data_IF_198173024724
#
_entry.id   IF_198173024724
#
_cell.length_a   1.000
_cell.length_b   1.000
_cell.length_c   1.000
_cell.angle_alpha   90.00
_cell.angle_beta   90.00
_cell.angle_gamma   90.00
#
_symmetry.space_group_name_H-M   'P 1'
#
loop_
_entity.id
_entity.type
_entity.pdbx_description
1 polymer ?
#
# COMPACT_ATOMS: atom_id res chain seq x y z
N UNK A 1 -15.25 3.51 -2.64
CA UNK A 1 -15.66 2.48 -2.40
C UNK A 1 -16.61 2.83 -1.19
N UNK A 2 -17.98 2.02 -0.70
CA UNK A 2 -18.54 2.07 0.17
C UNK A 2 -17.21 1.87 1.88
N UNK A 3 -17.56 2.33 3.09
CA UNK A 3 -16.63 2.19 3.76
C UNK A 3 -16.80 0.96 5.02
N UNK A 4 -18.12 0.32 4.95
CA UNK A 4 -18.12 -0.57 5.82
C UNK A 4 -19.46 -1.58 4.64
N UNK A 5 -19.80 -3.02 4.93
CA UNK A 5 -20.22 -3.93 3.91
C UNK A 5 -19.58 -4.93 3.15
N UNK A 6 -17.87 -4.49 3.38
CA UNK A 6 -17.07 -5.25 2.12
C UNK A 6 -16.69 -6.47 2.68
N UNK A 7 -15.88 -7.14 1.64
CA UNK A 7 -14.80 -8.51 2.19
C UNK A 7 -13.86 -7.78 1.74
N UNK A 8 -12.93 -7.94 2.55
CA UNK A 8 -11.74 -7.13 1.91
C UNK A 8 -9.99 -7.98 2.46
N UNK A 9 -9.47 -8.32 0.81
CA UNK A 9 -8.33 -8.60 1.27
C UNK A 9 -7.38 -7.58 1.84
N UNK A 10 -6.01 -7.74 2.45
CA UNK A 10 -5.05 -6.63 2.84
C UNK A 10 -3.97 -7.76 2.52
N UNK A 11 -3.31 -8.59 1.68
CA UNK A 11 -1.38 -8.71 1.36
C UNK A 11 -0.79 -7.70 2.04
N UNK A 12 0.03 -8.22 3.09
CA UNK A 12 1.18 -7.36 3.67
C UNK A 12 0.93 -6.62 4.54
N UNK A 13 -0.66 -6.67 5.50
CA UNK A 13 -0.98 -5.96 6.65
C UNK A 13 -0.79 -7.05 7.81
N UNK A 14 0.72 -7.42 8.09
CA UNK A 14 0.83 -8.21 9.22
C UNK A 14 1.64 -7.36 10.72
N UNK A 15 2.45 -5.37 9.76
CA UNK A 15 2.16 -4.79 10.95
C UNK A 15 1.67 -3.39 10.07
N UNK A 16 2.25 -1.88 10.93
CA UNK A 16 2.35 -0.70 10.80
C UNK A 16 0.77 -0.46 9.80
N UNK A 17 0.68 0.46 8.55
CA UNK A 17 -0.46 1.27 8.38
C UNK A 17 -1.41 -0.30 7.63
N UNK A 18 -0.88 -1.68 7.51
CA UNK A 18 -1.71 -2.61 6.69
C UNK A 18 -2.42 -3.24 7.64
N UNK A 19 -2.17 -3.24 8.99
CA UNK A 19 -2.66 -3.71 9.89
C UNK A 19 -3.42 -3.22 11.02
N UNK A 20 -2.84 -1.62 10.99
CA UNK A 20 -4.36 -0.69 11.54
C UNK A 20 -5.27 -0.26 10.71
N UNK A 21 -4.99 0.06 9.65
CA UNK A 21 -6.36 -0.07 8.68
C UNK A 21 -6.87 -1.03 8.61
N UNK A 22 -6.20 -2.28 8.58
CA UNK A 22 -7.28 -3.83 8.66
C UNK A 22 -8.15 -3.78 10.15
N UNK A 23 -7.60 -3.15 11.56
CA UNK A 23 -8.45 -3.31 12.33
C UNK A 23 -9.21 -2.15 12.42
N UNK A 24 -9.11 -1.00 11.77
CA UNK A 24 -10.55 -0.13 11.59
C UNK A 24 -11.46 -0.29 10.82
N UNK A 25 -10.98 -0.75 9.55
CA UNK A 25 -12.07 -1.52 8.27
C UNK A 25 -13.17 -2.31 9.30
N UNK A 26 -12.17 -3.56 10.09
CA UNK A 26 -13.12 -4.59 10.48
C UNK A 26 -14.13 -3.81 11.50
N UNK A 27 -13.34 -2.47 12.22
CA UNK A 27 -14.14 -1.89 13.32
C UNK A 27 -15.37 -1.11 12.89
N UNK A 28 -15.51 -0.80 11.12
CA UNK A 28 -16.66 -0.03 10.36
C UNK A 28 -17.59 -1.62 9.87
N UNK A 29 -17.14 -2.70 10.52
CA UNK A 29 -18.52 -3.79 9.57
C UNK A 29 -18.02 -4.55 8.53
N UNK A 30 -17.01 -4.33 8.09
CA UNK A 30 -16.14 -4.93 7.04
C UNK A 30 -15.87 -6.39 7.66
N UNK A 31 -15.86 -7.72 6.83
CA UNK A 31 -14.71 -8.83 6.86
C UNK A 31 -13.25 -8.17 6.38
N UNK A 32 -12.38 -8.68 6.96
CA UNK A 32 -10.90 -8.19 6.99
C UNK A 32 -10.54 -9.14 6.52
N UNK A 33 -9.67 -9.42 5.62
CA UNK A 33 -8.63 -10.97 5.70
C UNK A 33 -7.27 -9.84 5.38
N UNK A 34 -6.60 -10.42 6.78
CA UNK A 34 -5.11 -9.97 6.67
C UNK A 34 -4.05 -11.05 6.04
N UNK A 35 -2.91 -10.59 5.42
CA UNK A 35 -2.31 -11.57 4.50
C UNK A 35 -0.41 -10.83 4.93
N UNK A 36 0.35 -12.48 4.92
CA UNK A 36 1.74 -12.03 5.37
C UNK A 36 1.91 -13.13 5.14
N UNK A 37 3.31 -13.54 5.56
CA UNK A 37 4.54 -14.57 4.91
C UNK A 37 4.55 -15.67 5.87
N UNK A 38 4.64 -15.08 7.58
CA UNK A 38 4.72 -15.83 8.49
C UNK A 38 3.31 -16.30 9.33
N UNK A 39 3.36 -17.84 9.59
CA UNK A 39 2.09 -18.29 10.21
C UNK A 39 1.92 -18.00 11.36
N UNK A 40 2.89 -18.11 12.41
CA UNK A 40 2.75 -17.57 13.63
C UNK A 40 2.44 -15.77 13.97
N UNK A 41 2.70 -15.14 13.24
CA UNK A 41 2.33 -13.84 13.15
C UNK A 41 0.83 -13.68 12.64
N UNK A 42 0.42 -14.34 11.52
CA UNK A 42 -0.86 -14.27 11.70
C UNK A 42 -1.97 -14.73 12.86
N UNK A 43 -1.10 -16.08 12.79
CA UNK A 43 -1.86 -16.59 14.45
C UNK A 43 -2.15 -16.00 15.73
N UNK A 44 -1.06 -15.10 15.67
CA UNK A 44 -1.21 -14.20 16.70
C UNK A 44 -2.14 -12.97 16.68
N UNK A 45 -2.08 -12.25 15.38
CA UNK A 45 -3.27 -11.25 14.90
C UNK A 45 -4.57 -11.76 14.82
N UNK A 46 -4.74 -13.16 14.55
CA UNK A 46 -6.11 -13.54 14.66
C UNK A 46 -6.52 -13.44 16.52
N UNK A 47 -5.49 -14.27 17.09
CA UNK A 47 -5.61 -14.02 18.31
C UNK A 47 -6.20 -12.25 19.35
N UNK A 48 -4.68 -11.67 19.06
CA UNK A 48 -4.86 -10.06 19.36
C UNK A 48 -6.47 -9.13 18.75
N UNK A 49 -6.23 -9.59 17.71
CA UNK A 49 -7.63 -8.80 16.62
C UNK A 49 -8.95 -9.80 16.50
N UNK A 50 -9.89 -10.40 17.25
CA UNK A 50 -10.77 -11.03 16.98
C UNK A 50 -11.81 -10.54 16.05
N UNK A 51 -11.51 -11.38 14.62
CA UNK A 51 -12.70 -11.12 13.48
C UNK A 51 -11.69 -10.30 12.60
N UNK A 52 -10.66 -10.17 12.59
CA UNK A 52 -10.06 -10.33 11.52
C UNK A 52 -9.36 -11.76 11.13
N UNK A 53 -9.91 -12.24 9.96
CA UNK A 53 -9.45 -13.21 9.20
C UNK A 53 -7.88 -12.85 8.99
N UNK A 54 -7.18 -14.61 8.22
CA UNK A 54 -5.80 -14.36 8.00
C UNK A 54 -5.81 -15.60 7.01
N UNK A 55 -4.79 -15.00 5.70
CA UNK A 55 -4.74 -15.63 4.90
C UNK A 55 -2.89 -16.07 4.44
N UNK A 56 -2.17 -16.97 4.38
CA UNK A 56 -0.43 -16.74 4.56
C UNK A 56 -0.56 -16.57 2.71
N UNK A 57 0.41 -15.32 2.60
CA UNK A 57 1.00 -15.20 1.20
C UNK A 57 2.58 -14.27 1.16
N UNK A 58 3.09 -15.29 0.60
CA UNK A 58 4.56 -14.43 -0.06
C UNK A 58 4.12 -13.67 -1.76
N UNK A 59 3.91 -12.27 -1.59
CA UNK A 59 3.85 -11.69 -2.85
C UNK A 59 4.55 -11.18 -3.66
N UNK A 60 5.95 -12.04 -3.15
CA UNK A 60 7.09 -12.45 -4.47
C UNK A 60 7.05 -13.48 -5.25
N UNK A 61 6.48 -14.42 -4.16
CA UNK A 61 5.87 -15.73 -4.99
C UNK A 61 4.65 -16.10 -5.67
N UNK A 62 4.95 -16.57 -7.60
CA UNK A 62 3.38 -16.39 -7.74
C UNK A 62 2.67 -17.54 -7.87
N UNK A 63 3.60 -18.89 -7.17
CA UNK A 63 2.88 -19.76 -6.86
C UNK A 63 1.60 -19.63 -5.02
N UNK A 64 2.74 -18.83 -4.69
CA UNK A 64 1.96 -18.79 -3.20
C UNK A 64 0.90 -17.23 -3.45
N UNK A 65 0.86 -16.67 -4.43
CA UNK A 65 -0.06 -15.64 -4.62
C UNK A 65 -1.44 -16.42 -5.45
N UNK A 66 -1.30 -17.83 -6.27
CA UNK A 66 -1.93 -18.58 -6.55
C UNK A 66 -3.13 -19.29 -5.59
N UNK A 67 -2.17 -19.51 -4.38
CA UNK A 67 -2.91 -20.52 -3.73
C UNK A 67 -3.40 -19.80 -3.08
N UNK A 68 -2.86 -18.60 -2.38
CA UNK A 68 -3.80 -17.79 -1.56
C UNK A 68 -5.02 -16.99 -2.48
N UNK A 69 -5.09 -17.20 -3.80
CA UNK A 69 -6.14 -16.15 -4.09
C UNK A 69 -7.30 -17.44 -4.27
N UNK A 70 -6.80 -18.92 -4.74
CA UNK A 70 -7.75 -19.48 -4.73
C UNK A 70 -8.13 -20.23 -3.01
N UNK A 71 -7.54 -20.18 -1.73
CA UNK A 71 -8.08 -20.38 -0.56
C UNK A 71 -8.92 -18.93 0.01
N UNK A 72 -8.74 -17.89 -0.38
CA UNK A 72 -9.33 -16.41 0.03
C UNK A 72 -10.75 -16.44 -1.01
N UNK A 73 -10.84 -16.88 -2.17
CA UNK A 73 -11.91 -17.17 -2.33
C UNK A 73 -12.90 -17.94 -2.58
N UNK A 74 -12.17 -19.43 -2.30
CA UNK A 74 -13.21 -20.48 -1.70
C UNK A 74 -13.99 -20.22 -0.07
N UNK A 75 -13.27 -19.18 0.60
CA UNK A 75 -13.79 -18.97 1.83
C UNK A 75 -14.73 -17.86 1.69
N UNK A 76 -14.19 -16.47 0.91
CA UNK A 76 -14.94 -15.85 0.91
C UNK A 76 -15.19 -15.25 -0.63
N UNK A 77 -16.21 -15.89 -0.87
CA UNK A 77 -16.66 -15.73 -2.69
C UNK A 77 -17.57 -14.65 -2.84
N UNK A 78 -17.72 -13.35 -2.14
CA UNK A 78 -18.17 -12.07 -1.69
C UNK A 78 -16.90 -11.13 -1.65
N UNK A 79 -15.53 -11.66 -1.72
CA UNK A 79 -14.78 -10.68 -1.69
C UNK A 79 -14.92 -9.45 -2.80
N UNK A 80 -14.75 -8.51 -2.23
CA UNK A 80 -15.10 -7.20 -3.32
C UNK A 80 -14.07 -6.21 -3.54
N UNK A 81 -13.07 -5.98 -2.45
CA UNK A 81 -11.89 -4.99 -2.44
C UNK A 81 -10.66 -5.70 -2.23
N UNK A 82 -9.57 -5.45 -2.77
CA UNK A 82 -8.50 -5.87 -2.74
C UNK A 82 -7.35 -4.81 -2.17
N UNK A 83 -6.75 -4.63 -1.65
CA UNK A 83 -5.87 -4.01 -1.10
C UNK A 83 -4.35 -4.00 -1.17
N UNK A 84 -3.51 -3.70 -2.29
CA UNK A 84 -2.42 -4.33 -3.06
C UNK A 84 -1.49 -3.21 -2.14
N UNK A 85 -0.53 -3.58 -0.81
CA UNK A 85 -0.28 -2.22 0.19
C UNK A 85 1.27 -3.00 0.29
N UNK A 86 1.12 -4.39 0.04
CA UNK A 86 2.87 -5.04 0.40
C UNK A 86 4.00 -4.20 -0.07
N UNK A 87 5.03 -4.13 0.26
CA UNK A 87 6.16 -3.19 -0.01
C UNK A 87 7.22 -3.11 1.40
N UNK A 88 8.53 -3.05 0.45
CA UNK A 88 9.36 -2.80 1.54
C UNK A 88 10.12 -1.57 0.91
N UNK A 89 11.24 -1.54 1.59
CA UNK A 89 12.15 0.02 2.14
C UNK A 89 13.41 -0.27 1.85
N UNK A 90 14.50 0.61 1.57
CA UNK A 90 15.99 0.17 1.89
C UNK A 90 16.79 1.40 1.37
N UNK A 91 17.57 1.34 2.50
CA UNK A 91 19.09 2.79 1.76
C UNK A 91 19.96 1.90 1.22
N UNK A 92 19.75 2.55 0.30
CA UNK A 92 20.90 2.51 -1.13
C UNK A 92 22.07 3.49 -1.29
N UNK A 93 23.15 2.94 -1.52
CA UNK A 93 24.17 3.79 -2.27
C UNK A 93 24.51 4.13 -3.95
N UNK A 94 23.83 4.55 -4.70
CA UNK A 94 24.20 4.00 -5.83
C UNK A 94 25.34 4.32 -6.44
N UNK A 95 26.25 4.28 -6.06
CA UNK A 95 28.17 4.66 -5.70
C UNK A 95 28.57 3.55 -6.08
N UNK A 96 27.75 2.48 -5.53
CA UNK A 96 28.70 0.95 -4.84
C UNK A 96 27.10 -0.19 -5.48
N UNK A 97 27.64 -0.79 -6.93
CA UNK A 97 26.70 -1.44 -7.76
C UNK A 97 26.08 -2.84 -6.62
N UNK A 98 27.59 -3.34 -6.37
CA UNK A 98 27.29 -4.06 -5.46
C UNK A 98 26.24 -4.47 -4.45
N UNK A 99 26.28 -3.49 -3.93
CA UNK A 99 25.34 -3.27 -2.89
C UNK A 99 23.87 -2.93 -3.42
N UNK A 100 23.23 -1.60 -3.97
CA UNK A 100 22.06 -1.34 -4.32
C UNK A 100 21.42 -2.54 -5.52
N UNK A 101 22.28 -3.50 -6.27
CA UNK A 101 21.45 -3.96 -6.88
C UNK A 101 20.26 -5.27 -6.87
N UNK A 102 20.82 -5.62 -5.77
CA UNK A 102 20.50 -6.88 -4.97
C UNK A 102 19.05 -6.38 -4.16
N UNK A 103 18.72 -5.09 -3.67
CA UNK A 103 18.12 -4.21 -3.29
C UNK A 103 17.31 -3.70 -4.31
N UNK A 104 17.61 -3.08 -5.26
CA UNK A 104 16.53 -2.40 -5.97
C UNK A 104 16.03 -4.20 -6.72
N UNK A 105 16.46 -5.26 -6.88
CA UNK A 105 15.69 -6.24 -7.51
C UNK A 105 14.40 -6.72 -6.89
N UNK A 106 14.62 -6.78 -5.53
CA UNK A 106 14.02 -7.46 -3.96
C UNK A 106 12.75 -6.10 -4.09
N UNK A 107 13.61 -4.75 -4.15
CA UNK A 107 12.34 -3.75 -4.29
C UNK A 107 11.40 -3.63 -5.05
N UNK A 108 11.23 -3.63 -6.40
CA UNK A 108 10.70 -4.08 -7.97
C UNK A 108 9.84 -5.29 -7.75
N UNK A 109 10.35 -5.98 -7.53
CA UNK A 109 9.92 -7.67 -7.26
C UNK A 109 8.62 -7.41 -6.05
N UNK A 110 9.02 -6.54 -4.95
CA UNK A 110 8.02 -6.67 -4.21
C UNK A 110 6.78 -5.82 -4.20
N UNK A 111 7.56 -4.38 -4.40
CA UNK A 111 6.85 -3.28 -4.43
C UNK A 111 5.72 -3.25 -6.14
N UNK A 112 6.23 -3.51 -6.89
CA UNK A 112 6.15 -3.44 -8.62
C UNK A 112 5.29 -4.80 -8.88
N UNK A 113 5.81 -5.67 -9.05
CA UNK A 113 5.84 -7.03 -9.87
C UNK A 113 4.59 -7.76 -8.86
N UNK A 114 4.55 -7.38 -7.27
CA UNK A 114 4.12 -7.91 -6.41
C UNK A 114 2.19 -7.62 -6.56
N UNK A 115 2.14 -6.26 -6.73
CA UNK A 115 1.23 -5.79 -6.61
C UNK A 115 0.49 -6.09 -8.52
N UNK A 116 1.08 -5.92 -9.14
CA UNK A 116 0.38 -7.14 -10.49
C UNK A 116 -0.14 -8.36 -10.38
N UNK A 117 0.93 -8.82 -10.03
CA UNK A 117 0.60 -10.52 -9.90
C UNK A 117 -0.28 -10.34 -9.13
N UNK A 118 -0.74 -9.89 -7.85
CA UNK A 118 -2.10 -10.00 -7.14
C UNK A 118 -3.52 -9.27 -8.02
N UNK A 119 -3.30 -8.01 -8.47
CA UNK A 119 -4.46 -7.67 -9.07
C UNK A 119 -4.48 -8.76 -10.43
N UNK A 120 -4.09 -9.57 -11.17
CA UNK A 120 -3.65 -10.30 -12.20
C UNK A 120 -4.21 -11.81 -11.82
N UNK A 121 -4.38 -11.92 -10.36
CA UNK A 121 -4.83 -13.28 -9.36
C UNK A 121 -6.35 -13.19 -9.30
N UNK A 122 -6.96 -12.09 -8.76
CA UNK A 122 -7.96 -11.21 -8.59
C UNK A 122 -9.15 -11.03 -9.32
N UNK A 123 -8.39 -10.48 -10.48
CA UNK A 123 -9.47 -9.03 -11.42
C UNK A 123 -10.65 -9.61 -12.30
N UNK A 124 -10.05 -11.24 -12.49
CA UNK A 124 -11.49 -11.98 -12.94
C UNK A 124 -12.91 -11.72 -11.94
N UNK A 125 -12.47 -12.42 -10.66
CA UNK A 125 -13.41 -12.54 -9.28
C UNK A 125 -13.66 -10.40 -9.18
N UNK A 126 -12.59 -9.94 -9.34
CA UNK A 126 -13.24 -8.91 -9.03
C UNK A 126 -14.05 -8.15 -10.18
N UNK A 127 -14.44 -8.51 -11.18
CA UNK A 127 -15.29 -7.89 -12.57
C UNK A 127 -16.19 -8.70 -12.37
N UNK A 128 -16.79 -10.06 -11.73
CA UNK A 128 -17.82 -10.38 -11.67
C UNK A 128 -18.42 -9.89 -10.17
N UNK A 129 -18.14 -9.11 -8.86
CA UNK A 129 -18.43 -8.15 -8.46
C UNK A 129 -19.43 -7.08 -8.58
N UNK A 130 -20.57 -7.03 -7.95
CA UNK A 130 -21.30 -5.48 -8.50
C UNK A 130 -21.12 -4.69 -8.35
N UNK A 131 -20.09 -4.37 -7.35
CA UNK A 131 -19.07 -2.94 -6.86
C UNK A 131 -18.28 -3.61 -6.07
N UNK A 132 -16.84 -3.58 -6.78
CA UNK A 132 -15.79 -3.68 -6.71
C UNK A 132 -14.52 -2.72 -6.56
N UNK A 133 -13.41 -2.67 -5.64
CA UNK A 133 -12.40 -1.90 -5.32
C UNK A 133 -10.92 -2.62 -5.22
N UNK A 134 -10.09 -2.11 -6.22
CA UNK A 134 -8.42 -2.29 -6.24
C UNK A 134 -7.90 -1.02 -5.42
N UNK A 135 -7.91 -1.00 -4.01
CA UNK A 135 -6.73 -0.08 -3.51
C UNK A 135 -4.80 -0.76 -3.49
N UNK A 136 -5.21 0.76 -4.93
CA UNK A 136 -2.90 0.56 -4.45
C UNK A 136 -2.40 1.35 -3.72
N UNK A 137 -1.46 1.22 -3.52
CA UNK A 137 -0.46 1.42 -1.97
C UNK A 137 0.48 2.64 -3.07
N UNK A 138 1.14 3.39 -3.25
CA UNK A 138 2.14 4.51 -3.93
C UNK A 138 2.84 5.09 -2.48
N UNK A 139 3.35 6.85 -2.67
CA UNK A 139 4.14 7.17 -1.08
C UNK A 139 3.95 8.56 -2.13
N UNK A 140 4.14 9.48 -1.24
CA UNK A 140 4.35 10.76 -1.58
C UNK A 140 6.02 10.72 -2.62
N UNK A 141 6.89 10.05 -2.22
CA UNK A 141 8.33 9.70 -2.93
C UNK A 141 7.94 8.65 -4.02
N UNK A 142 6.84 8.76 -4.81
CA UNK A 142 6.51 8.35 -5.91
C UNK A 142 6.54 10.04 -6.99
N UNK A 143 6.23 11.08 -6.27
CA UNK A 143 6.33 11.98 -6.64
C UNK A 143 7.44 13.18 -6.50
N UNK A 144 7.83 13.41 -5.45
CA UNK A 144 9.18 13.66 -4.77
C UNK A 144 10.44 13.35 -4.11
N UNK A 145 11.35 13.18 -5.02
CA UNK A 145 12.17 11.79 -5.04
C UNK A 145 13.12 12.09 -3.40
N UNK A 146 13.16 10.86 -2.10
CA UNK A 146 13.88 10.78 -1.39
C UNK A 146 15.10 10.10 -1.79
N UNK A 147 16.21 10.82 -1.67
CA UNK A 147 18.02 10.22 -2.07
C UNK A 147 18.61 9.52 -1.64
N UNK A 148 17.80 8.42 -1.11
CA UNK A 148 18.45 7.79 -0.29
C UNK A 148 17.53 6.10 -0.32
N UNK A 149 16.35 6.52 -1.30
CA UNK A 149 15.71 5.25 -1.20
C UNK A 149 15.40 5.34 -3.17
N UNK A 150 16.55 5.02 -3.80
CA UNK A 150 16.06 5.39 -5.60
C UNK A 150 14.99 4.30 -6.04
N UNK A 151 15.60 3.45 -5.39
CA UNK A 151 14.68 1.76 -6.53
C UNK A 151 12.93 1.65 -5.72
N UNK A 152 13.04 2.71 -3.99
CA UNK A 152 11.89 2.45 -3.97
C UNK A 152 11.02 3.65 -3.89
N UNK A 153 11.22 4.62 -4.62
CA UNK A 153 10.97 6.25 -5.36
C UNK A 153 10.66 5.53 -6.91
N UNK A 154 10.92 4.59 -7.44
CA UNK A 154 11.12 4.49 -8.61
C UNK A 154 10.10 3.38 -8.88
N UNK A 155 9.77 2.32 -8.02
CA UNK A 155 8.71 1.49 -7.74
C UNK A 155 7.21 2.27 -7.56
N UNK A 156 7.81 3.39 -6.48
CA UNK A 156 6.00 3.87 -6.03
C UNK A 156 5.53 5.14 -7.50
N UNK A 157 6.50 5.41 -8.23
CA UNK A 157 6.21 6.17 -9.64
C UNK A 157 5.23 5.36 -10.33
N UNK A 158 6.24 4.33 -10.36
CA UNK A 158 5.34 2.71 -11.38
C UNK A 158 3.95 2.33 -10.71
N UNK A 159 3.78 2.52 -9.64
CA UNK A 159 2.82 2.21 -8.68
C UNK A 159 1.47 3.50 -9.31
N UNK A 160 1.76 4.64 -8.81
CA UNK A 160 1.21 5.98 -9.54
C UNK A 160 0.45 5.53 -11.33
N UNK A 161 1.25 5.55 -11.88
CA UNK A 161 1.17 5.47 -13.11
C UNK A 161 0.29 4.24 -13.96
N UNK A 162 0.44 2.93 -12.43
CA UNK A 162 0.00 1.77 -13.07
C UNK A 162 -1.69 2.15 -12.59
N UNK A 163 -1.77 2.92 -11.71
CA UNK A 163 -3.11 3.10 -11.06
C UNK A 163 -4.12 3.64 -12.03
N UNK A 164 -2.72 4.85 -12.87
CA UNK A 164 -4.11 5.96 -13.58
C UNK A 164 -4.56 4.64 -14.85
N UNK A 165 -3.42 4.10 -15.17
CA UNK A 165 -3.74 2.98 -16.50
C UNK A 165 -4.40 2.36 -16.45
N UNK A 166 -4.61 1.53 -14.81
CA UNK A 166 -5.57 0.65 -14.58
C UNK A 166 -6.99 1.05 -14.75
N UNK A 167 -7.27 2.76 -14.07
CA UNK A 167 -8.67 3.25 -13.94
C UNK A 167 -8.87 3.62 -15.31
N UNK A 168 -8.04 3.68 -16.64
CA UNK A 168 -8.55 4.16 -17.83
C UNK A 168 -9.06 2.62 -18.66
N UNK A 169 -8.34 1.52 -18.31
CA UNK A 169 -8.58 0.00 -18.52
C UNK A 169 -10.02 -0.45 -17.88
N UNK A 170 -10.18 -0.41 -16.74
CA UNK A 170 -11.50 -0.65 -16.01
C UNK A 170 -12.80 -0.19 -16.22
N UNK A 171 -12.66 0.70 -16.63
CA UNK A 171 -13.66 2.07 -16.91
C UNK A 171 -14.88 1.61 -17.45
N UNK A 172 -15.13 0.39 -17.46
CA UNK A 172 -16.51 0.13 -18.07
C UNK A 172 -16.78 -1.51 -17.47
N UNK A 173 -16.00 -1.61 -16.33
CA UNK A 173 -16.23 -2.85 -15.85
C UNK A 173 -16.99 -1.55 -14.18
N UNK A 174 -17.13 -3.30 -13.23
CA UNK A 174 -17.58 -2.50 -11.79
C UNK A 174 -16.08 -2.01 -11.00
N UNK A 175 -15.48 -2.35 -11.39
CA UNK A 175 -13.66 -1.98 -10.46
C UNK A 175 -13.34 -1.21 -10.59
N UNK A 176 -13.57 -0.47 -9.43
CA UNK A 176 -12.92 1.04 -8.72
C UNK A 176 -11.23 0.78 -8.54
N UNK A 177 -10.57 1.56 -9.21
CA UNK A 177 -9.35 2.02 -8.86
C UNK A 177 -9.04 3.04 -8.16
N UNK A 178 -8.60 2.70 -6.55
CA UNK A 178 -8.61 4.02 -5.37
C UNK A 178 -6.68 3.67 -5.51
N UNK A 179 -6.03 4.76 -5.06
CA UNK A 179 -4.87 4.57 -4.79
C UNK A 179 -4.24 5.55 -3.58
N UNK A 180 -4.05 4.65 -2.60
CA UNK A 180 -3.65 5.59 -1.15
C UNK A 180 -2.01 6.11 -1.30
N UNK A 181 -1.76 7.25 -0.92
CA UNK A 181 -0.73 8.00 -1.00
C UNK A 181 0.23 8.56 0.24
N UNK A 182 0.70 7.21 1.06
CA UNK A 182 1.29 7.86 2.05
C UNK A 182 2.27 9.07 2.43
N UNK A 183 2.62 9.96 3.21
CA UNK A 183 3.70 10.50 3.32
C UNK A 183 4.64 9.31 4.46
N UNK A 184 5.63 9.75 4.96
CA UNK A 184 6.23 9.64 6.27
C UNK A 184 5.65 8.73 6.95
N UNK A 185 5.46 7.75 7.69
CA UNK A 185 4.41 7.43 8.60
C UNK A 185 5.16 6.81 9.63
N UNK A 186 5.17 6.78 10.76
CA UNK A 186 5.93 6.16 12.34
C UNK A 186 5.08 4.43 11.90
N UNK A 187 6.37 3.91 11.11
CA UNK A 187 6.13 2.44 11.51
C UNK A 187 7.73 1.61 11.25
N UNK A 188 7.87 0.26 11.02
CA UNK A 188 9.10 -0.36 11.15
C UNK A 188 9.39 -0.40 9.70
N UNK A 189 8.71 0.35 8.32
CA UNK A 189 9.23 0.27 7.06
C UNK A 189 10.72 0.89 6.71
N UNK A 190 11.19 1.45 7.59
CA UNK A 190 12.52 1.99 7.58
C UNK A 190 13.35 1.96 8.46
N UNK A 191 14.34 1.94 9.26
CA UNK A 191 14.90 1.48 10.41
C UNK A 191 14.94 2.89 11.26
N UNK A 192 14.90 2.76 12.05
CA UNK A 192 14.29 4.50 12.72
C UNK A 192 13.28 5.42 12.43
N UNK A 193 12.33 5.08 10.95
CA UNK A 193 11.14 5.94 11.21
C UNK A 193 10.03 5.98 11.87
N UNK A 194 9.96 5.18 12.79
CA UNK A 194 9.21 4.55 14.18
C UNK A 194 9.41 5.66 14.91
N UNK A 195 10.06 6.13 15.72
CA UNK A 195 10.82 6.86 16.61
C UNK A 195 11.07 8.28 15.88
N UNK A 196 10.89 8.47 14.18
CA UNK A 196 11.32 9.89 13.55
C UNK A 196 10.04 10.77 13.88
N UNK A 197 9.97 12.02 14.55
CA UNK A 197 9.47 13.26 14.99
C UNK A 197 9.07 13.44 13.74
N UNK A 198 9.29 14.03 12.61
CA UNK A 198 8.96 14.39 11.46
C UNK A 198 8.43 13.43 10.88
N UNK A 199 7.87 12.35 10.96
CA UNK A 199 6.76 11.45 10.48
C UNK A 199 5.44 11.40 11.18
N UNK A 200 4.17 11.46 10.49
CA UNK A 200 2.93 11.44 10.92
C UNK A 200 2.99 10.37 11.83
N UNK A 201 2.22 9.96 13.09
CA UNK A 201 1.70 9.63 14.08
C UNK A 201 0.67 7.82 13.42
N UNK A 202 1.11 6.74 13.80
CA UNK A 202 0.47 6.23 12.61
C UNK A 202 -0.90 5.99 12.91
N UNK A 203 -2.14 6.44 14.16
CA UNK A 203 -3.24 6.59 14.33
C UNK A 203 -3.66 7.66 13.97
N UNK A 204 -2.89 8.84 13.72
CA UNK A 204 -3.31 10.13 13.15
C UNK A 204 -3.41 9.94 11.64
N UNK A 205 -2.75 9.40 11.06
CA UNK A 205 -2.38 8.62 9.36
C UNK A 205 -3.42 7.76 9.16
N UNK A 206 -3.94 7.39 9.64
CA UNK A 206 -5.08 5.92 9.85
C UNK A 206 -6.42 6.88 10.06
N UNK A 207 -6.34 7.33 10.98
CA UNK A 207 -7.69 8.54 11.25
C UNK A 207 -7.76 9.11 10.00
N UNK A 208 -7.17 9.86 9.46
CA UNK A 208 -7.39 10.75 8.59
C UNK A 208 -8.01 10.24 7.21
N UNK A 209 -6.92 8.96 6.77
CA UNK A 209 -7.48 7.68 5.71
C UNK A 209 -8.49 7.18 5.79
N UNK A 210 -9.31 7.05 7.14
CA UNK A 210 -10.63 6.48 7.18
C UNK A 210 -11.52 7.06 7.27
N UNK A 211 -11.58 8.84 7.52
CA UNK A 211 -12.36 10.51 7.23
C UNK A 211 -12.04 10.29 6.17
N UNK A 212 -11.10 10.15 5.23
CA UNK A 212 -11.73 10.35 3.44
C UNK A 212 -12.01 9.78 3.00
N UNK A 213 -11.62 7.71 3.37
CA UNK A 213 -12.80 6.68 2.48
C UNK A 213 -14.04 7.44 2.94
N UNK A 214 -14.30 7.53 4.02
CA UNK A 214 -15.69 7.75 4.44
C UNK A 214 -16.46 9.02 2.90
N UNK A 215 -15.28 9.70 3.23
CA UNK A 215 -16.42 11.40 3.05
C UNK A 215 -16.35 11.41 1.46
N UNK A 216 -15.29 10.70 0.55
CA UNK A 216 -14.94 10.97 -0.59
C UNK A 216 -14.90 9.29 -1.56
N UNK A 217 -15.96 8.78 -1.50
CA UNK A 217 -15.97 7.38 -1.67
C UNK A 217 -15.29 6.74 -3.31
N UNK A 218 -15.26 7.81 -3.88
CA UNK A 218 -15.27 8.00 -5.36
C UNK A 218 -13.91 8.38 -5.65
N UNK A 219 -13.03 8.78 -4.71
CA UNK A 219 -11.90 9.46 -4.97
C UNK A 219 -10.85 8.38 -5.73
N UNK A 220 -9.84 8.65 -6.48
CA UNK A 220 -8.98 8.78 -7.39
C UNK A 220 -7.68 8.20 -6.44
N UNK A 221 -7.61 9.31 -5.61
CA UNK A 221 -6.39 9.40 -4.26
C UNK A 221 -6.80 9.46 -3.56
N UNK A 222 -6.38 8.80 -2.23
CA UNK A 222 -6.39 9.29 -0.41
C UNK A 222 -5.06 9.72 -0.43
N UNK A 223 -5.52 11.46 -0.38
CA UNK A 223 -4.14 12.23 0.12
C UNK A 223 -4.94 12.88 1.49
N UNK A 224 -3.82 12.24 2.66
CA UNK A 224 -3.83 13.46 3.45
C UNK A 224 -2.75 14.08 3.56
N UNK A 225 -3.63 15.25 4.13
CA UNK A 225 -2.53 16.81 4.39
C UNK A 225 -1.48 16.64 4.23
N UNK A 226 -0.80 15.80 5.13
CA UNK A 226 0.71 15.81 4.88
C UNK A 226 1.18 15.92 3.41
N UNK A 227 0.85 14.91 2.35
CA UNK A 227 1.11 14.24 1.53
C UNK A 227 1.57 14.99 0.08
N UNK A 228 0.00 15.75 0.33
CA UNK A 228 -0.10 17.19 -0.35
C UNK A 228 0.97 18.52 -0.75
N UNK A 229 2.24 18.45 -0.03
CA UNK A 229 3.24 19.06 -0.14
C UNK A 229 3.95 18.54 -1.61
N UNK A 230 4.34 16.95 -0.83
CA UNK A 230 5.45 16.52 -1.96
C UNK A 230 4.50 15.71 -2.91
N UNK A 231 3.12 15.59 -3.25
CA UNK A 231 2.19 14.87 -4.62
C UNK A 231 2.39 16.38 -5.37
N UNK A 232 2.30 17.22 -5.28
CA UNK A 232 1.66 18.78 -5.77
C UNK A 232 2.83 19.58 -6.06
N UNK A 233 4.06 19.34 -6.03
CA UNK A 233 5.41 20.29 -5.92
C UNK A 233 5.50 21.06 -7.58
N UNK A 234 5.27 20.01 -8.56
CA UNK A 234 5.22 19.97 -9.86
C UNK A 234 4.40 20.92 -9.81
N UNK A 235 3.13 20.81 -9.82
CA UNK A 235 1.53 21.50 -10.20
C UNK A 235 1.99 22.97 -9.57
N UNK A 236 2.51 22.98 -8.12
CA UNK A 236 2.51 24.17 -7.40
C UNK A 236 4.04 25.35 -8.53
N UNK A 237 4.95 24.46 -9.35
CA UNK A 237 5.77 25.15 -9.92
C UNK A 237 6.60 25.05 -8.63
N UNK A 238 6.72 24.43 -7.65
CA UNK A 238 8.09 24.57 -6.40
C UNK A 238 8.92 23.45 -6.20
N UNK A 239 8.67 22.56 -7.17
CA UNK A 239 9.10 21.32 -7.27
C UNK A 239 10.59 21.05 -6.59
N UNK A 240 11.72 21.94 -7.10
CA UNK A 240 13.14 21.65 -6.55
C UNK A 240 12.81 22.22 -5.23
N UNK A 241 12.10 23.07 -4.74
CA UNK A 241 12.33 23.60 -2.96
C UNK A 241 11.82 22.70 -2.18
N UNK A 242 10.60 22.01 -2.93
CA UNK A 242 10.19 20.14 -2.53
C UNK A 242 11.32 19.31 -2.37
N UNK A 243 12.21 18.57 -3.06
CA UNK A 243 12.93 18.02 -3.22
C UNK A 243 13.85 18.31 -2.18
N UNK A 244 14.07 19.76 -1.65
CA UNK A 244 15.55 19.87 -1.43
C UNK A 244 15.02 19.80 0.48
N UNK A 245 13.35 20.42 0.39
CA UNK A 245 13.09 20.12 1.86
C UNK A 245 12.72 18.69 2.36
N UNK A 246 12.68 18.23 1.61
CA UNK A 246 12.33 17.03 1.67
C UNK A 246 13.72 15.62 2.04
N UNK A 247 14.67 16.20 1.32
CA UNK A 247 16.17 15.75 1.87
C UNK A 247 16.97 16.19 2.79
N UNK A 248 16.30 17.56 3.14
CA UNK A 248 16.89 18.25 4.17
C UNK A 248 16.47 17.61 5.69
N UNK A 249 15.60 16.85 5.35
CA UNK A 249 14.79 16.41 6.75
C UNK A 249 15.21 15.22 6.94
N UNK A 250 15.77 14.56 6.50
CA UNK A 250 15.82 12.78 6.06
C UNK A 250 17.17 12.51 6.87
N UNK A 251 17.00 11.71 8.17
CA UNK A 251 17.96 11.25 9.10
C UNK A 251 19.45 10.09 8.32
N UNK A 252 18.64 9.53 7.50
CA UNK A 252 19.50 9.15 6.64
C UNK A 252 20.83 9.14 5.67
N UNK A 253 20.25 10.86 5.24
CA UNK A 253 20.96 11.08 4.48
C UNK A 253 22.28 12.05 4.67
N UNK A 254 22.39 11.53 5.83
CA UNK A 254 24.61 12.48 6.65
C UNK A 254 25.36 11.28 6.09
#
# INVERSE_FOLDING_TARGET
MNISGNTIFIPGSTSGIGLALAARLQARGNTVIVGGRRSEELERIAAEHPGLDTAQIDTTDPASISAAAKEVLDRHPDLNVLVAMAGIMHVEDWHQPESFLASAESVITTNLLGPIRLIAAFIEHLQAQPDATIITVSSGTGFTPLKVTPSYNASKAAIHMLSESLRLQLADTSVKVTELVPPSVRTGLLPGQDTNQAAVPLDEFVSEVMALLESEPDAKEILVERVKFLRYGEARGDYDHVVEALNASDPHGK
#
